data_IF_194068448661
#
_entry.id   IF_194068448661
#
_cell.length_a   1.000
_cell.length_b   1.000
_cell.length_c   1.000
_cell.angle_alpha   90.00
_cell.angle_beta   90.00
_cell.angle_gamma   90.00
#
_symmetry.space_group_name_H-M   'P 1'
#
loop_
_entity.id
_entity.type
_entity.pdbx_description
1 polymer ?
#
# COMPACT_ATOMS: atom_id res chain seq x y z
N UNK A 1 -12.77 12.50 23.78
CA UNK A 1 -13.24 11.52 22.62
C UNK A 1 -12.88 9.93 22.87
N UNK A 2 -12.60 9.36 24.20
CA UNK A 2 -12.41 7.69 23.73
C UNK A 2 -12.74 7.01 23.09
N UNK A 3 -11.92 7.14 21.77
CA UNK A 3 -12.33 6.66 20.44
C UNK A 3 -12.47 4.79 20.22
N UNK A 4 -13.83 4.42 20.30
CA UNK A 4 -13.78 3.15 20.64
C UNK A 4 -13.06 3.04 19.15
N UNK A 5 -12.43 1.75 19.57
CA UNK A 5 -11.21 0.70 18.58
C UNK A 5 -11.69 -0.65 18.15
N UNK A 6 -12.44 -0.52 17.51
CA UNK A 6 -12.73 -1.90 16.74
C UNK A 6 -12.33 -3.30 17.45
N UNK A 7 -13.06 -4.51 17.29
CA UNK A 7 -12.43 -5.58 17.65
C UNK A 7 -10.96 -5.70 16.73
N UNK A 8 -10.61 -6.54 17.69
CA UNK A 8 -9.12 -6.84 16.97
C UNK A 8 -8.42 -8.59 17.48
N UNK A 9 -8.00 -9.29 17.02
CA UNK A 9 -7.32 -10.03 17.70
C UNK A 9 -6.44 -10.52 18.88
N UNK A 10 -5.60 -9.13 18.79
CA UNK A 10 -4.89 -8.77 20.12
C UNK A 10 -5.67 -7.74 21.03
N UNK A 11 -5.71 -8.56 22.19
CA UNK A 11 -6.10 -8.12 23.34
C UNK A 11 -5.50 -6.11 23.41
N UNK A 12 -6.12 -5.21 23.98
CA UNK A 12 -5.50 -3.72 24.17
C UNK A 12 -4.05 -3.70 24.73
N UNK A 13 -3.67 -4.45 25.65
CA UNK A 13 -2.27 -4.68 26.09
C UNK A 13 -1.00 -4.91 24.65
N UNK A 14 -1.53 -5.54 23.63
CA UNK A 14 -1.08 -5.82 22.53
C UNK A 14 -1.16 -4.34 21.28
N UNK A 15 -1.96 -3.54 21.47
CA UNK A 15 -2.42 -2.70 20.44
C UNK A 15 -1.39 -1.13 20.97
N UNK A 16 -0.26 -1.50 20.39
CA UNK A 16 0.68 -0.52 20.92
C UNK A 16 1.55 0.34 19.54
N UNK A 17 0.92 -0.08 18.14
CA UNK A 17 1.34 0.38 17.27
C UNK A 17 0.28 1.66 16.98
N UNK A 18 1.24 2.90 16.84
CA UNK A 18 0.14 3.89 16.85
C UNK A 18 0.27 4.59 14.90
N UNK A 19 -0.91 5.21 14.40
CA UNK A 19 -0.99 5.68 12.53
C UNK A 19 1.09 5.92 12.40
N UNK A 20 1.55 6.53 13.21
CA UNK A 20 2.93 7.27 12.81
C UNK A 20 4.13 6.28 12.50
N UNK A 21 4.08 5.00 13.38
CA UNK A 21 4.45 3.86 13.85
C UNK A 21 4.53 2.64 12.14
N UNK A 22 2.95 2.68 12.20
CA UNK A 22 2.79 1.51 11.03
C UNK A 22 3.26 2.28 9.72
N UNK A 23 3.26 3.53 9.80
CA UNK A 23 3.63 4.45 8.40
C UNK A 23 5.25 4.17 7.96
N UNK A 24 5.59 4.64 8.76
CA UNK A 24 7.48 3.90 9.23
C UNK A 24 7.40 2.59 8.98
N UNK A 25 7.06 1.56 9.51
CA UNK A 25 7.24 -0.01 9.03
C UNK A 25 6.76 0.50 7.70
N UNK A 26 5.71 0.64 7.15
CA UNK A 26 5.17 0.53 5.81
C UNK A 26 6.20 0.88 4.56
N UNK A 27 7.28 1.97 5.11
CA UNK A 27 8.14 2.77 4.75
C UNK A 27 9.07 2.03 4.83
N UNK A 28 9.68 1.41 5.60
CA UNK A 28 10.71 1.10 5.82
C UNK A 28 10.73 -0.81 4.83
N UNK A 29 9.60 -1.48 5.03
CA UNK A 29 9.21 -2.47 3.92
C UNK A 29 9.00 -2.22 2.57
N UNK A 30 8.62 -0.93 2.75
CA UNK A 30 8.57 -0.65 1.02
C UNK A 30 10.21 -0.19 0.45
N UNK A 31 10.66 0.26 1.41
CA UNK A 31 12.14 0.53 0.96
C UNK A 31 13.34 -0.91 0.70
N UNK A 32 12.47 -1.78 1.73
CA UNK A 32 13.48 -3.24 1.35
C UNK A 32 12.88 -3.59 0.41
N UNK A 33 12.01 -4.08 -0.07
CA UNK A 33 10.98 -4.22 -1.32
C UNK A 33 12.00 -3.90 -2.87
N UNK A 34 11.87 -2.49 -2.78
CA UNK A 34 12.20 -1.51 -4.00
C UNK A 34 13.93 -1.58 -4.14
N UNK A 35 14.86 -1.53 -2.72
CA UNK A 35 15.87 -2.02 -3.09
C UNK A 35 16.17 -3.30 -3.28
N UNK A 36 15.42 -4.70 -2.73
CA UNK A 36 15.62 -5.90 -3.72
C UNK A 36 15.21 -5.81 -5.38
N UNK A 37 14.38 -4.80 -5.57
CA UNK A 37 13.28 -4.82 -6.95
C UNK A 37 14.63 -4.07 -7.73
N UNK A 38 15.37 -2.87 -7.44
CA UNK A 38 16.38 -1.74 -8.03
C UNK A 38 17.50 -2.74 -8.38
N UNK A 39 18.43 -3.20 -6.85
CA UNK A 39 19.65 -3.16 -6.83
C UNK A 39 19.79 -5.01 -6.96
N UNK A 40 19.16 -5.70 -5.84
CA UNK A 40 19.62 -6.89 -6.05
C UNK A 40 18.92 -7.88 -7.00
N UNK A 41 18.27 -7.70 -7.92
CA UNK A 41 17.98 -8.37 -9.07
C UNK A 41 18.83 -8.75 -10.17
N UNK A 42 19.68 -7.60 -10.07
CA UNK A 42 21.13 -7.42 -11.01
C UNK A 42 21.88 -8.00 -10.49
N UNK A 43 22.21 -7.72 -9.30
CA UNK A 43 23.35 -8.60 -8.20
C UNK A 43 23.58 -10.35 -8.02
N UNK A 44 24.26 -10.71 -8.80
CA UNK A 44 23.95 -12.20 -9.10
C UNK A 44 24.69 -13.02 -7.41
N UNK A 45 25.26 -12.64 -6.92
CA UNK A 45 25.22 -13.12 -5.02
C UNK A 45 23.85 -12.77 -4.40
N UNK A 46 22.98 -11.97 -4.57
CA UNK A 46 21.93 -12.11 -4.25
C UNK A 46 20.97 -12.82 -4.89
N UNK A 47 20.88 -12.99 -5.48
CA UNK A 47 20.55 -14.34 -6.63
C UNK A 47 20.43 -15.66 -6.03
N UNK A 48 21.35 -15.85 -5.77
CA UNK A 48 21.82 -17.25 -5.33
C UNK A 48 21.47 -17.22 -4.01
N UNK A 49 20.96 -19.02 -3.62
CA UNK A 49 20.18 -19.21 -2.98
C UNK A 49 21.35 -19.23 -1.35
N UNK A 50 20.19 -18.90 -0.57
CA UNK A 50 21.03 -18.58 1.04
C UNK A 50 20.53 -20.00 1.77
N UNK A 51 19.73 -20.54 1.16
CA UNK A 51 19.11 -22.36 1.80
C UNK A 51 17.74 -22.62 1.24
N UNK A 52 17.18 -23.66 1.08
CA UNK A 52 16.40 -24.46 0.35
C UNK A 52 15.32 -24.61 1.32
N UNK A 53 14.08 -24.73 1.53
CA UNK A 53 13.03 -25.19 1.92
C UNK A 53 12.01 -25.70 0.88
N UNK A 54 11.73 -27.19 1.03
CA UNK A 54 10.41 -28.03 0.39
C UNK A 54 11.40 -27.82 -1.34
N UNK A 55 11.97 -27.66 -1.29
CA UNK A 55 13.12 -27.87 -2.84
C UNK A 55 13.41 -26.25 -3.51
N UNK A 56 12.34 -25.41 -2.83
CA UNK A 56 12.56 -24.01 -3.16
C UNK A 56 14.04 -23.26 -2.57
N UNK A 57 14.84 -22.46 -3.43
CA UNK A 57 15.56 -21.88 -3.21
C UNK A 57 15.43 -20.24 -2.19
N UNK A 58 15.87 -19.92 -1.41
CA UNK A 58 15.65 -18.58 -0.53
C UNK A 58 16.65 -17.94 -0.77
N UNK A 59 16.82 -16.46 -2.07
CA UNK A 59 18.19 -15.82 -2.24
C UNK A 59 17.83 -14.69 -1.23
N UNK A 60 18.64 -13.50 -0.92
CA UNK A 60 18.21 -12.45 -0.15
C UNK A 60 17.26 -11.66 -1.18
N UNK A 61 17.89 -11.41 -2.26
CA UNK A 61 16.56 -11.28 -3.37
C UNK A 61 15.09 -11.63 -3.26
N UNK A 62 14.61 -12.71 -3.12
CA UNK A 62 13.43 -13.51 -2.91
C UNK A 62 12.78 -13.03 -1.67
N UNK A 63 13.95 -13.31 -0.05
CA UNK A 63 13.44 -12.94 1.19
C UNK A 63 13.00 -11.50 1.28
N UNK A 64 13.71 -10.03 0.43
CA UNK A 64 13.30 -8.88 1.04
C UNK A 64 12.03 -8.59 -0.32
N UNK A 65 12.05 -9.15 -1.15
CA UNK A 65 10.64 -9.03 -2.07
C UNK A 65 8.96 -9.92 -1.36
N UNK A 66 9.66 -10.83 -0.62
CA UNK A 66 8.69 -11.72 0.08
C UNK A 66 8.43 -10.47 1.59
N UNK A 67 9.18 -9.69 1.94
CA UNK A 67 9.01 -8.86 3.19
C UNK A 67 8.13 -7.83 2.47
N UNK A 68 8.60 -7.63 1.37
CA UNK A 68 8.39 -5.98 1.19
C UNK A 68 6.49 -6.36 0.62
N UNK A 69 5.88 -7.62 0.30
CA UNK A 69 4.56 -7.49 0.28
C UNK A 69 3.37 -6.99 1.38
N UNK A 70 4.70 -6.97 2.50
CA UNK A 70 3.66 -6.83 3.52
C UNK A 70 3.27 -5.03 3.50
N UNK A 71 3.67 -4.49 2.68
CA UNK A 71 3.65 -2.84 2.87
C UNK A 71 2.23 -2.25 1.84
N UNK A 72 2.11 -3.03 1.11
CA UNK A 72 0.74 -2.41 0.49
C UNK A 72 -0.92 -2.83 1.24
N UNK A 73 -1.03 -3.32 1.85
CA UNK A 73 -2.35 -3.69 3.04
C UNK A 73 -2.11 -2.69 4.07
N UNK A 74 -0.77 -2.97 4.66
CA UNK A 74 -0.67 -1.33 5.05
C UNK A 74 -0.88 0.11 5.20
N UNK A 75 -0.35 0.01 3.40
CA UNK A 75 -1.00 1.32 3.00
C UNK A 75 -2.37 1.75 2.74
N UNK A 76 -3.09 0.66 2.42
CA UNK A 76 -4.68 0.44 2.11
C UNK A 76 -5.13 0.79 3.72
N UNK A 77 -4.82 0.32 4.99
CA UNK A 77 -5.19 0.32 6.03
C UNK A 77 -5.14 1.98 6.32
N UNK A 78 -3.94 2.52 6.26
CA UNK A 78 -3.63 4.19 6.35
C UNK A 78 -4.24 5.11 5.56
N UNK A 79 -4.55 4.60 4.48
CA UNK A 79 -5.44 5.28 3.61
C UNK A 79 -6.87 5.60 4.09
N UNK A 80 -7.04 4.16 4.48
CA UNK A 80 -8.56 4.62 4.95
C UNK A 80 -8.56 5.33 6.18
N UNK A 81 -7.95 4.61 7.12
CA UNK A 81 -7.88 5.88 8.47
C UNK A 81 -7.63 7.04 8.29
N UNK A 82 -6.77 7.66 7.18
CA UNK A 82 -6.41 9.12 6.31
C UNK A 82 -7.81 9.69 5.92
N UNK A 83 -8.66 8.44 5.43
CA UNK A 83 -10.13 8.97 4.99
C UNK A 83 -11.46 9.25 5.71
N UNK A 84 -11.19 8.57 6.73
CA UNK A 84 -12.12 8.51 7.74
C UNK A 84 -11.77 9.89 8.49
N UNK A 85 -10.59 9.97 8.71
CA UNK A 85 -9.88 11.62 9.71
C UNK A 85 -9.74 12.52 8.99
N UNK A 86 -9.65 13.05 7.54
CA UNK A 86 -9.32 13.78 6.71
C UNK A 86 -10.71 14.80 6.68
N UNK A 87 -10.56 16.10 6.94
CA UNK A 87 -11.32 17.25 7.07
C UNK A 87 -11.67 17.62 5.52
N UNK A 88 -10.57 17.68 4.71
CA UNK A 88 -10.94 17.85 3.28
C UNK A 88 -10.62 16.84 1.96
N UNK A 89 -11.18 16.18 1.27
CA UNK A 89 -11.43 14.45 0.74
C UNK A 89 -10.71 15.46 -0.57
N UNK A 90 -11.32 16.23 -0.80
CA UNK A 90 -10.86 17.21 -2.05
C UNK A 90 -9.11 16.98 -2.62
N UNK A 91 -8.54 17.83 -1.18
CA UNK A 91 -6.90 17.91 -1.04
C UNK A 91 -6.60 16.53 -1.27
N UNK A 92 -6.97 15.85 -0.41
CA UNK A 92 -5.91 14.61 0.14
C UNK A 92 -6.50 13.55 -1.64
N UNK A 93 -7.78 13.13 -2.00
CA UNK A 93 -7.54 12.97 -3.31
C UNK A 93 -6.54 13.59 -4.84
N UNK A 94 -6.64 14.83 -4.88
CA UNK A 94 -5.61 15.92 -5.43
C UNK A 94 -4.02 15.42 -5.17
N UNK A 95 -3.98 15.14 -4.18
CA UNK A 95 -2.15 14.56 -3.63
C UNK A 95 -2.26 13.57 -3.74
N UNK A 96 -2.86 12.55 -4.15
CA UNK A 96 -3.22 11.03 -4.38
C UNK A 96 -2.60 11.34 -5.39
N UNK A 97 -3.38 11.87 -6.40
CA UNK A 97 -3.47 11.85 -7.85
C UNK A 97 -2.24 12.72 -8.33
N UNK A 98 -2.18 13.62 -7.83
CA UNK A 98 -0.32 14.41 -8.69
C UNK A 98 0.95 13.53 -7.76
N UNK A 99 1.02 13.08 -6.49
CA UNK A 99 2.38 12.45 -7.00
C UNK A 99 1.84 10.74 -7.20
N UNK A 100 0.69 10.16 -7.72
CA UNK A 100 0.74 9.03 -8.87
C UNK A 100 1.87 10.14 -10.23
N UNK A 101 1.02 10.66 -10.92
CA UNK A 101 1.60 11.55 -11.68
C UNK A 101 3.29 12.06 -11.49
N UNK A 102 3.57 12.34 -10.74
CA UNK A 102 5.13 12.68 -10.10
C UNK A 102 5.42 11.05 -10.16
N UNK A 103 5.55 10.32 -9.49
CA UNK A 103 6.23 8.82 -9.70
C UNK A 103 6.18 7.96 -10.73
N UNK A 104 5.08 8.35 -11.67
CA UNK A 104 5.16 7.72 -12.83
C UNK A 104 6.88 7.52 -13.59
N UNK A 105 7.53 8.67 -13.38
CA UNK A 105 9.02 9.04 -14.12
C UNK A 105 10.19 8.01 -13.16
N UNK A 106 9.76 8.12 -12.01
CA UNK A 106 10.91 7.15 -11.16
C UNK A 106 10.51 5.55 -11.34
N UNK A 107 9.00 4.92 -11.49
CA UNK A 107 8.75 4.03 -11.72
C UNK A 107 8.74 3.40 -12.94
N UNK A 108 8.96 4.48 -14.19
CA UNK A 108 9.00 3.68 -15.51
C UNK A 108 10.86 3.12 -15.81
N UNK A 109 11.81 4.43 -14.85
CA UNK A 109 12.95 3.99 -14.77
C UNK A 109 13.31 3.02 -14.22
N UNK A 110 12.58 2.56 -12.92
CA UNK A 110 12.69 1.33 -12.44
C UNK A 110 12.40 -0.02 -13.08
N UNK A 111 11.60 -0.26 -13.78
CA UNK A 111 11.76 -1.53 -14.50
C UNK A 111 12.30 -1.52 -16.45
N UNK A 112 12.15 0.00 -16.49
CA UNK A 112 12.52 -0.59 -18.34
C UNK A 112 13.49 0.28 -18.61
N UNK A 113 14.14 1.35 -17.87
CA UNK A 113 14.95 2.14 -18.50
C UNK A 113 15.08 3.30 -19.16
N UNK A 114 13.04 3.36 -19.66
CA UNK A 114 12.48 4.39 -20.53
C UNK A 114 11.46 5.31 -19.35
N UNK A 115 11.15 6.20 -20.84
CA UNK A 115 10.38 7.02 -20.11
C UNK A 115 8.61 6.47 -19.99
N UNK A 116 8.77 5.58 -20.02
CA UNK A 116 7.25 4.41 -20.25
C UNK A 116 7.49 2.77 -20.31
N UNK A 117 6.29 2.55 -19.47
CA UNK A 117 6.21 1.06 -18.84
C UNK A 117 4.67 0.66 -18.67
N UNK A 118 3.84 -0.43 -18.70
CA UNK A 118 2.95 -0.68 -19.67
C UNK A 118 2.42 -0.80 -18.13
N UNK A 119 3.17 -1.00 -17.16
CA UNK A 119 2.30 -0.78 -15.79
C UNK A 119 2.41 0.42 -14.73
N UNK A 120 1.50 1.19 -14.32
CA UNK A 120 1.49 2.12 -13.17
C UNK A 120 1.65 1.83 -12.45
N UNK A 121 2.25 3.31 -11.57
CA UNK A 121 2.63 2.80 -10.38
C UNK A 121 1.48 2.76 -9.40
N UNK A 122 1.73 2.20 -8.03
CA UNK A 122 0.52 2.03 -7.00
C UNK A 122 -0.52 2.84 -6.36
N UNK A 123 0.24 4.88 -6.62
CA UNK A 123 -0.20 5.56 -6.53
C UNK A 123 -2.02 5.55 -6.92
N UNK A 124 -1.93 5.11 -8.81
CA UNK A 124 -3.19 5.01 -8.84
C UNK A 124 -4.37 4.16 -8.27
N UNK A 125 -3.92 2.84 -8.48
CA UNK A 125 -4.29 1.91 -7.32
C UNK A 125 -5.29 2.46 -6.41
N UNK A 126 -4.41 3.14 -5.70
CA UNK A 126 -4.85 3.90 -4.02
C UNK A 126 -5.55 4.99 -4.46
N UNK A 127 -5.79 6.17 -5.38
CA UNK A 127 -6.06 6.95 -5.88
C UNK A 127 -7.77 6.41 -6.50
N UNK A 128 -7.58 5.36 -7.53
CA UNK A 128 -9.23 4.84 -7.33
C UNK A 128 -9.70 4.03 -6.52
N UNK A 129 -9.29 3.39 -5.45
CA UNK A 129 -9.30 3.08 -3.86
C UNK A 129 -10.27 3.97 -3.60
N UNK A 130 -9.57 5.34 -3.46
CA UNK A 130 -9.98 6.38 -2.68
C UNK A 130 -11.19 7.21 -3.05
N UNK A 131 -10.94 7.04 -4.64
CA UNK A 131 -12.21 7.38 -5.34
C UNK A 131 -13.36 6.46 -5.16
N UNK A 132 -13.40 4.93 -4.97
CA UNK A 132 -14.25 4.28 -4.72
C UNK A 132 -14.89 4.81 -2.96
N UNK A 133 -14.13 5.16 -1.92
CA UNK A 133 -14.48 5.16 -0.85
C UNK A 133 -15.54 6.32 -0.91
N UNK A 134 -15.08 7.37 -1.74
CA UNK A 134 -15.81 8.58 -1.94
C UNK A 134 -17.05 8.36 -2.56
N UNK A 135 -17.15 7.41 -3.47
CA UNK A 135 -18.47 7.08 -3.96
C UNK A 135 -19.28 6.02 -2.92
N UNK A 136 -18.81 5.44 -2.01
CA UNK A 136 -19.59 4.93 -1.07
C UNK A 136 -20.18 5.73 -0.06
N UNK A 137 -19.65 6.53 0.48
CA UNK A 137 -20.28 8.07 0.91
C UNK A 137 -21.12 8.84 0.73
N UNK A 138 -21.09 9.05 -0.78
CA UNK A 138 -21.67 10.08 -1.56
C UNK A 138 -22.85 9.38 -1.74
N UNK A 139 -23.03 8.41 -2.30
CA UNK A 139 -24.03 8.13 -3.07
C UNK A 139 -24.96 6.98 -2.05
N UNK A 140 -24.74 7.12 -0.40
CA UNK A 140 -24.95 6.67 0.09
C UNK A 140 -26.72 5.95 0.27
N UNK A 141 -26.90 7.05 -0.39
CA UNK A 141 -28.71 7.38 -0.22
C UNK A 141 -29.37 6.51 -1.77
N UNK A 142 -28.95 6.17 -3.24
CA UNK A 142 -29.01 5.79 -3.94
C UNK A 142 -28.03 4.93 -4.01
N UNK A 143 -28.02 3.15 -3.75
CA UNK A 143 -27.70 2.23 -4.17
C UNK A 143 -27.03 1.91 -5.30
N UNK A 144 -27.96 2.06 -6.31
CA UNK A 144 -27.50 1.87 -8.08
C UNK A 144 -26.31 2.31 -8.34
N UNK A 145 -26.80 4.22 -7.49
CA UNK A 145 -25.14 5.28 -8.44
C UNK A 145 -24.14 4.36 -7.77
N UNK A 146 -24.62 4.23 -6.58
CA UNK A 146 -22.90 3.74 -5.67
C UNK A 146 -22.39 2.59 -6.84
N UNK A 147 -23.67 1.45 -7.13
CA UNK A 147 -22.81 0.52 -7.51
C UNK A 147 -22.24 0.61 -9.06
N UNK A 148 -23.07 1.55 -9.85
CA UNK A 148 -22.76 1.76 -10.86
C UNK A 148 -21.07 2.67 -10.88
N UNK A 149 -20.93 3.66 -9.86
CA UNK A 149 -19.35 4.10 -9.60
C UNK A 149 -18.62 2.94 -9.14
N UNK A 150 -19.19 2.18 -8.20
CA UNK A 150 -17.73 1.21 -8.29
C UNK A 150 -17.50 0.57 -9.62
N UNK A 151 -18.36 -0.04 -10.47
CA UNK A 151 -18.14 -1.33 -11.84
C UNK A 151 -17.08 0.03 -12.23
N UNK A 152 -17.96 1.00 -12.60
CA UNK A 152 -16.94 2.16 -13.88
C UNK A 152 -15.53 1.98 -13.18
N UNK A 153 -15.42 2.58 -11.82
CA UNK A 153 -14.09 2.56 -11.35
C UNK A 153 -13.46 1.21 -11.34
N UNK A 154 -14.17 -0.02 -11.46
CA UNK A 154 -13.67 -2.02 -11.40
C UNK A 154 -12.84 -1.32 -13.17
N UNK A 155 -13.50 -0.94 -13.68
CA UNK A 155 -13.38 -0.87 -15.38
C UNK A 155 -12.05 -0.17 -15.53
N UNK A 156 -11.90 1.07 -15.09
CA UNK A 156 -10.72 1.64 -14.85
C UNK A 156 -9.57 1.12 -14.58
N UNK A 157 -9.95 0.44 -13.19
CA UNK A 157 -8.84 0.04 -12.82
C UNK A 157 -7.95 -1.00 -13.48
N UNK A 158 -9.24 -2.06 -14.53
CA UNK A 158 -8.74 -3.03 -15.25
C UNK A 158 -7.82 -2.37 -15.93
N UNK A 159 -8.49 -1.47 -16.99
CA UNK A 159 -8.08 -1.15 -18.43
C UNK A 159 -6.49 -0.07 -17.64
N UNK A 160 -6.65 0.70 -16.85
CA UNK A 160 -4.76 1.35 -16.43
C UNK A 160 -3.57 0.53 -16.05
N UNK A 161 -4.13 -0.56 -15.63
CA UNK A 161 -3.43 -1.87 -15.66
C UNK A 161 -2.08 -1.15 -14.80
N UNK A 162 -2.83 -0.41 -12.94
CA UNK A 162 -1.79 0.01 -12.02
C UNK A 162 -0.89 -1.48 -11.40
N UNK A 163 0.27 -0.97 -10.53
CA UNK A 163 0.35 -1.76 -9.49
C UNK A 163 -0.70 -2.52 -8.72
N UNK A 164 -0.83 -3.58 -8.33
CA UNK A 164 -2.43 -4.49 -8.01
C UNK A 164 -3.15 -4.31 -8.60
N UNK A 165 -3.54 -3.30 -9.46
CA UNK A 165 -4.45 -3.28 -10.47
C UNK A 165 -5.98 -3.58 -9.81
N UNK A 166 -6.99 -3.94 -10.35
CA UNK A 166 -8.25 -4.20 -9.85
C UNK A 166 -8.63 -5.01 -8.45
N UNK A 167 -7.54 -5.76 -8.34
CA UNK A 167 -7.22 -6.57 -7.02
C UNK A 167 -6.67 -5.94 -5.92
N UNK A 168 -6.28 -4.69 -6.38
CA UNK A 168 -5.66 -3.81 -5.53
C UNK A 168 -6.96 -2.78 -4.82
N UNK A 169 -7.30 -2.48 -5.72
CA UNK A 169 -9.01 -1.45 -5.95
C UNK A 169 -10.07 -2.46 -4.93
N UNK A 170 -10.12 -3.45 -5.13
CA UNK A 170 -11.18 -4.20 -4.48
C UNK A 170 -10.61 -4.30 -3.21
N UNK A 171 -9.37 -4.63 -2.94
CA UNK A 171 -8.96 -5.02 -1.65
C UNK A 171 -8.59 -3.54 -1.17
N UNK A 172 -8.63 -2.46 -1.04
CA UNK A 172 -8.80 -1.22 -0.68
C UNK A 172 -10.59 -1.13 -0.62
N UNK A 173 -11.68 -1.21 -1.00
CA UNK A 173 -12.65 -1.69 -0.93
C UNK A 173 -13.28 -2.26 0.73
N UNK A 174 -12.78 -3.71 0.15
CA UNK A 174 -12.52 -4.19 1.39
C UNK A 174 -12.25 -3.77 3.11
N UNK A 175 -10.79 -3.36 3.04
CA UNK A 175 -10.49 -2.89 4.21
C UNK A 175 -11.02 -1.51 4.69
N UNK A 176 -12.03 -0.92 3.89
CA UNK A 176 -12.91 0.25 4.13
C UNK A 176 -13.98 -0.21 4.81
N UNK A 177 -15.24 -0.99 3.86
CA UNK A 177 -16.05 -1.89 4.31
C UNK A 177 -16.43 -2.68 5.79
N UNK A 178 -15.16 -3.25 6.11
CA UNK A 178 -14.79 -3.65 7.28
C UNK A 178 -14.62 -3.07 8.36
N UNK A 179 -13.80 -1.93 8.06
CA UNK A 179 -12.92 -0.69 8.90
C UNK A 179 -13.33 -0.66 10.37
N UNK A 180 -15.09 -1.29 10.94
CA UNK A 180 -15.27 -1.24 12.32
C UNK A 180 -15.10 -2.60 12.64
N UNK A 181 -14.29 -3.33 12.43
CA UNK A 181 -14.50 -5.00 12.70
C UNK A 181 -12.75 -5.74 12.63
N UNK A 182 -11.41 -5.08 12.78
CA UNK A 182 -10.08 -5.82 12.36
C UNK A 182 -9.84 -7.25 12.41
N UNK A 183 -10.94 -7.75 13.23
CA UNK A 183 -10.69 -9.04 12.86
C UNK A 183 -11.63 -9.82 11.95
N UNK A 184 -12.62 -9.44 10.89
CA UNK A 184 -13.55 -9.82 9.96
C UNK A 184 -12.29 -8.91 8.94
N UNK A 185 -11.75 -7.44 8.74
CA UNK A 185 -10.87 -7.10 7.67
C UNK A 185 -9.56 -8.14 7.73
N UNK A 186 -9.06 -8.55 9.04
CA UNK A 186 -8.22 -9.60 8.64
C UNK A 186 -8.30 -10.56 7.77
N UNK A 187 -9.50 -11.25 8.25
CA UNK A 187 -9.51 -12.98 7.90
C UNK A 187 -10.11 -12.33 6.08
N UNK A 188 -11.11 -11.66 5.74
CA UNK A 188 -11.47 -11.69 4.36
C UNK A 188 -10.51 -10.70 3.59
N UNK A 189 -9.90 -9.69 4.13
CA UNK A 189 -8.43 -9.26 3.72
C UNK A 189 -7.42 -10.39 3.05
N UNK A 190 -6.86 -11.31 4.30
CA UNK A 190 -6.36 -12.64 4.29
C UNK A 190 -7.01 -13.87 3.03
N UNK A 191 -7.94 -13.98 2.94
CA UNK A 191 -8.66 -14.62 1.69
C UNK A 191 -8.26 -14.30 0.47
N UNK A 192 -8.93 -12.70 0.17
CA UNK A 192 -8.37 -11.96 -0.80
C UNK A 192 -7.13 -11.68 -1.02
N UNK A 193 -6.18 -12.00 -0.07
CA UNK A 193 -4.43 -11.77 -0.52
C UNK A 193 -4.27 -13.13 -1.32
N UNK A 194 -5.03 -14.37 -1.02
CA UNK A 194 -4.34 -15.92 -1.29
C UNK A 194 -3.49 -15.91 -2.33
N UNK A 195 -3.44 -15.25 -3.51
CA UNK A 195 -2.46 -15.07 -4.37
C UNK A 195 -1.35 -14.53 -4.07
N UNK A 196 -0.83 -13.42 -2.97
CA UNK A 196 0.25 -13.11 -2.54
C UNK A 196 -0.20 -13.50 -0.63
N UNK A 197 -0.17 -14.68 -0.18
CA UNK A 197 -0.18 -15.09 1.40
C UNK A 197 0.62 -14.45 1.82
N UNK A 198 2.05 -14.14 1.46
CA UNK A 198 2.81 -13.10 2.27
C UNK A 198 2.68 -11.87 2.80
N UNK A 199 1.34 -11.06 2.08
CA UNK A 199 1.37 -10.13 2.65
C UNK A 199 0.30 -9.78 3.95
N UNK A 200 -0.49 -10.89 4.11
CA UNK A 200 -1.23 -11.31 5.26
C UNK A 200 -0.20 -10.91 6.37
N UNK A 201 0.61 -11.31 6.43
CA UNK A 201 1.73 -10.37 7.69
C UNK A 201 1.34 -9.40 8.13
N UNK A 202 0.84 -8.85 7.16
CA UNK A 202 0.41 -7.29 7.16
C UNK A 202 -0.64 -6.89 8.07
N UNK A 203 -1.42 -8.04 8.45
CA UNK A 203 -2.19 -7.97 9.58
C UNK A 203 -2.16 -8.09 10.84
N UNK A 204 -0.92 -9.06 11.31
CA UNK A 204 -0.39 -8.67 12.64
C UNK A 204 -0.22 -7.26 12.78
N UNK A 205 0.74 -6.46 11.66
CA UNK A 205 0.89 -4.47 12.44
C UNK A 205 -0.63 -4.32 12.73
N UNK A 206 -1.64 -4.02 11.52
CA UNK A 206 -2.66 -3.41 11.81
C UNK A 206 -3.74 -3.61 13.11
N UNK A 207 -3.52 -5.23 12.93
CA UNK A 207 -4.31 -5.50 14.16
C UNK A 207 -3.71 -5.06 15.85
N UNK A 208 -2.45 -4.53 15.56
CA UNK A 208 -1.87 -4.10 16.74
C UNK A 208 -1.61 -2.49 16.64
N UNK A 209 -2.67 -1.70 15.95
CA UNK A 209 -2.56 -0.70 15.46
C UNK A 209 -3.63 0.07 16.99
N UNK A 210 -3.36 1.36 17.68
CA UNK A 210 -3.65 1.71 18.82
C UNK A 210 -5.07 2.38 18.67
N UNK A 211 -5.41 3.12 17.78
CA UNK A 211 -6.46 3.77 17.52
C UNK A 211 -5.55 5.52 17.05
N UNK A 212 -4.66 5.63 17.70
CA UNK A 212 -3.69 6.84 18.03
C UNK A 212 -3.09 6.80 17.13
N UNK A 213 -3.15 8.50 16.23
CA UNK A 213 -2.29 9.21 15.16
C UNK A 213 -0.52 9.14 15.37
N UNK A 214 -0.08 9.28 17.21
CA UNK A 214 1.06 8.93 16.69
C UNK A 214 1.93 10.45 16.84
N UNK A 215 3.41 9.95 16.75
CA UNK A 215 4.23 11.45 16.90
C UNK A 215 4.54 11.92 15.77
N UNK A 216 3.82 11.79 14.48
CA UNK A 216 4.06 12.27 13.00
C UNK A 216 2.88 13.42 12.89
N UNK A 217 3.44 14.69 12.90
CA UNK A 217 2.48 15.73 13.09
C UNK A 217 3.06 17.30 12.07
N UNK A 218 1.88 18.10 11.49
CA UNK A 218 2.46 18.87 11.27
C UNK A 218 2.35 18.40 9.09
N UNK A 219 2.36 19.99 8.63
CA UNK A 219 2.58 19.75 7.64
C UNK A 219 3.38 19.47 6.26
N UNK A 220 5.10 19.89 6.64
CA UNK A 220 6.03 19.10 6.45
C UNK A 220 5.77 17.51 5.98
N UNK A 221 5.62 17.29 7.23
CA UNK A 221 5.57 15.46 7.50
C UNK A 221 4.72 14.88 6.75
N UNK A 222 3.59 15.69 6.72
CA UNK A 222 2.53 14.93 5.28
C UNK A 222 2.88 14.70 4.09
N UNK A 223 3.54 16.03 3.70
CA UNK A 223 4.30 15.88 2.28
C UNK A 223 5.46 14.97 1.83
N UNK A 224 6.29 14.78 3.28
CA UNK A 224 7.16 13.66 3.48
C UNK A 224 6.68 12.61 3.00
N UNK A 225 5.80 11.86 3.52
CA UNK A 225 5.57 10.75 3.09
C UNK A 225 4.75 10.76 2.08
N UNK A 226 4.06 11.45 1.24
CA UNK A 226 3.76 11.52 -0.57
C UNK A 226 5.56 11.37 -1.27
N UNK A 227 5.97 11.79 -0.88
CA UNK A 227 7.62 12.42 -1.34
C UNK A 227 8.72 11.61 -1.76
N UNK A 228 8.18 10.54 -0.30
CA UNK A 228 9.27 9.28 -0.43
C UNK A 228 9.27 8.32 -1.31
N UNK A 229 7.57 8.42 -1.75
CA UNK A 229 7.68 6.96 -2.52
C UNK A 229 8.27 7.41 -3.85
N UNK A 230 8.05 8.68 -4.81
CA UNK A 230 8.94 8.73 -5.71
C UNK A 230 10.47 9.36 -5.77
N UNK A 231 10.85 9.77 -4.48
CA UNK A 231 12.47 9.91 -4.09
C UNK A 231 13.11 8.76 -3.27
N UNK A 232 12.80 8.01 -3.32
CA UNK A 232 13.63 6.31 -2.74
C UNK A 232 13.52 6.10 -4.37
N UNK A 233 12.83 5.47 -5.13
CA UNK A 233 12.98 5.06 -6.23
C UNK A 233 13.88 5.59 -6.69
N UNK A 234 13.70 6.90 -7.31
CA UNK A 234 14.86 8.06 -7.87
C UNK A 234 16.36 6.99 -7.80
N UNK A 235 16.40 7.63 -6.12
CA UNK A 235 18.07 7.06 -5.89
C UNK A 235 18.08 6.36 -5.88
N UNK A 236 17.59 4.99 -5.82
CA UNK A 236 18.12 3.48 -6.00
C UNK A 236 17.86 3.68 -7.58
N UNK A 237 17.29 4.07 -8.23
CA UNK A 237 17.85 4.05 -9.80
C UNK A 237 18.80 4.44 -10.26
N UNK A 238 19.22 5.88 -9.77
CA UNK A 238 20.49 6.47 -9.87
C UNK A 238 22.01 5.54 -9.40
N UNK A 239 21.58 4.95 -8.14
CA UNK A 239 22.22 4.16 -7.42
C UNK A 239 22.58 2.90 -8.06
N UNK A 240 21.43 2.19 -8.99
CA UNK A 240 21.90 1.44 -9.67
C UNK A 240 22.99 1.86 -11.20
N UNK A 241 22.40 2.94 -11.59
CA UNK A 241 23.40 3.47 -12.75
C UNK A 241 24.74 3.51 -12.59
N UNK A 242 25.24 3.89 -10.96
CA UNK A 242 26.27 4.21 -10.53
C UNK A 242 26.93 2.95 -10.15
N UNK A 243 26.45 2.19 -10.04
CA UNK A 243 27.03 0.42 -9.26
C UNK A 243 27.48 -0.51 -10.29
N UNK A 244 26.60 -0.49 -11.35
CA UNK A 244 26.36 -1.12 -12.55
C UNK A 244 26.17 -0.69 -13.63
#
# INVERSE_FOLDING_TARGET
>A
MTGYLPPSFFPSRFQILSGSSLKVLAMVIMLVDHTAAVLLSIWQPALDPLFYIGGRGYSAYRICRDIGRAAFPIFCFLLTEGFLHTRNRVRYGRNLFLFALISEIPWNFMFTDTWTYVKQNVFFTLFLGFLGMCALEYFRSAPWKQILCLLILLYVAVKLNADYGWKGYVFLLIMYLLRNEKASQAIVGSCWLYYEWKACFAFISINMYNGQRGFIRGKFSKYFFYAFYPLHITILVILRRLLF
#
